data_IF_120338698562
#
_entry.id   IF_120338698562
#
_cell.length_a   1.000
_cell.length_b   1.000
_cell.length_c   1.000
_cell.angle_alpha   90.00
_cell.angle_beta   90.00
_cell.angle_gamma   90.00
#
_symmetry.space_group_name_H-M   'P 1'
#
loop_
_entity.id
_entity.type
_entity.pdbx_description
1 polymer ?
#
# COMPACT_ATOMS: atom_id res chain seq x y z
N UNK A 1 -6.44 -7.22 -12.87
CA UNK A 1 -5.31 -7.82 -11.72
C UNK A 1 -4.91 -8.94 -11.97
N UNK A 2 -5.74 -10.05 -10.97
CA UNK A 2 -5.77 -11.46 -10.99
C UNK A 2 -5.50 -12.46 -12.39
N UNK A 3 -6.33 -12.01 -13.62
CA UNK A 3 -5.74 -12.22 -14.43
C UNK A 3 -4.96 -12.12 -15.38
N UNK A 4 -4.38 -11.17 -15.31
CA UNK A 4 -3.27 -10.63 -16.27
C UNK A 4 -2.38 -11.22 -14.75
N UNK A 5 -1.98 -11.55 -14.03
CA UNK A 5 -0.41 -11.77 -13.09
C UNK A 5 -1.42 -12.10 -11.30
N UNK A 6 -1.52 -13.67 -11.62
CA UNK A 6 -2.30 -13.96 -9.56
C UNK A 6 -1.07 -13.86 -9.17
N UNK A 7 0.15 -13.64 -9.52
CA UNK A 7 1.60 -13.74 -8.15
C UNK A 7 1.72 -12.41 -7.67
N UNK A 8 1.43 -11.80 -7.45
CA UNK A 8 1.47 -9.95 -7.76
C UNK A 8 0.57 -9.88 -6.88
N UNK A 9 -0.52 -10.36 -6.80
CA UNK A 9 -1.47 -9.93 -6.17
C UNK A 9 -1.62 -9.94 -4.45
N UNK A 10 -0.75 -10.29 -3.88
CA UNK A 10 -0.29 -10.43 -2.52
C UNK A 10 1.08 -9.41 -2.42
N UNK A 11 1.99 -9.02 -3.43
CA UNK A 11 3.09 -8.44 -2.81
C UNK A 11 2.92 -6.39 -2.76
N UNK A 12 3.62 -6.24 -2.02
CA UNK A 12 3.88 -4.55 -1.75
C UNK A 12 5.29 -4.42 -2.21
N UNK A 13 5.17 -3.38 -3.12
CA UNK A 13 6.47 -3.09 -2.95
C UNK A 13 6.48 -0.98 -2.17
N UNK A 14 7.91 -1.06 -1.97
CA UNK A 14 7.95 0.50 -1.50
C UNK A 14 8.43 0.94 -2.11
N UNK A 15 8.66 2.32 -2.64
CA UNK A 15 9.40 3.11 -3.57
C UNK A 15 9.72 5.04 -2.21
N UNK A 16 10.87 5.08 -3.04
CA UNK A 16 11.12 6.21 -2.46
C UNK A 16 11.60 7.43 -3.38
N UNK A 17 10.72 8.34 -3.10
CA UNK A 17 11.05 9.82 -4.32
C UNK A 17 11.99 10.87 -3.15
N UNK A 18 13.47 10.69 -3.20
CA UNK A 18 13.94 11.62 -2.44
C UNK A 18 14.06 13.35 -2.81
N UNK A 19 14.06 13.59 -4.24
CA UNK A 19 13.55 14.58 -4.70
C UNK A 19 12.15 15.60 -3.71
N UNK A 20 11.54 14.58 -3.97
CA UNK A 20 10.14 15.20 -3.18
C UNK A 20 9.56 15.00 -1.42
N UNK A 21 10.88 13.82 -1.12
CA UNK A 21 10.81 13.10 0.26
C UNK A 21 9.66 12.66 0.26
N UNK A 22 9.04 11.58 -0.57
CA UNK A 22 8.07 10.87 -0.70
C UNK A 22 8.43 9.33 -0.27
N UNK A 23 7.10 8.64 0.15
CA UNK A 23 7.42 7.50 0.55
C UNK A 23 6.34 6.76 -0.11
N UNK A 24 6.20 6.03 -1.68
CA UNK A 24 5.06 5.17 -2.31
C UNK A 24 5.01 3.78 -2.01
N UNK A 25 3.73 3.61 -1.42
CA UNK A 25 3.26 2.20 -1.39
C UNK A 25 2.70 1.48 -2.48
N UNK A 26 3.02 0.54 -3.17
CA UNK A 26 2.02 -0.03 -4.02
C UNK A 26 1.99 -1.65 -3.73
N UNK A 27 0.26 -1.55 -3.74
CA UNK A 27 -0.24 -2.66 -3.37
C UNK A 27 -0.96 -3.38 -4.95
N UNK A 28 -0.22 -4.16 -5.56
CA UNK A 28 -0.38 -4.12 -7.42
C UNK A 28 -1.71 -5.14 -6.98
N UNK A 29 -2.54 -4.14 -7.55
CA UNK A 29 -4.41 -4.96 -7.88
C UNK A 29 -5.19 -4.09 -6.75
N UNK A 30 -4.59 -3.19 -6.00
CA UNK A 30 -5.58 -2.99 -4.94
C UNK A 30 -5.52 -1.15 -4.48
N UNK A 31 -3.77 -0.55 -4.65
CA UNK A 31 -3.96 0.88 -4.29
C UNK A 31 -2.83 1.23 -4.57
N UNK A 32 -2.39 2.65 -4.63
CA UNK A 32 -1.03 3.11 -4.31
C UNK A 32 -1.48 4.29 -3.26
N UNK A 33 -0.78 4.19 -2.25
CA UNK A 33 -0.25 4.87 -1.41
C UNK A 33 0.92 6.23 -1.69
N UNK A 34 0.82 7.67 -1.47
CA UNK A 34 1.62 8.25 -1.34
C UNK A 34 1.49 9.40 -0.31
N UNK A 35 3.03 9.06 0.16
CA UNK A 35 3.04 9.60 1.64
C UNK A 35 3.93 10.42 1.73
N UNK A 36 3.73 12.02 2.33
CA UNK A 36 5.14 12.94 2.30
C UNK A 36 5.81 12.58 3.66
N UNK A 37 7.05 12.36 3.09
CA UNK A 37 7.78 12.09 4.33
C UNK A 37 8.40 10.42 4.23
N UNK A 38 9.55 10.45 5.21
CA UNK A 38 10.41 9.24 4.99
C UNK A 38 9.71 8.76 5.85
N UNK A 39 9.29 7.37 5.37
CA UNK A 39 8.61 6.25 6.39
C UNK A 39 9.58 4.90 5.90
N UNK A 40 10.58 4.78 7.14
CA UNK A 40 11.27 3.38 6.78
C UNK A 40 10.30 2.11 6.03
N UNK A 41 11.06 1.38 5.21
CA UNK A 41 10.41 0.08 4.44
C UNK A 41 9.84 -0.93 5.71
N UNK A 42 10.32 -1.43 6.99
CA UNK A 42 10.05 -1.83 8.38
C UNK A 42 8.69 -1.87 8.84
N UNK A 43 8.33 -0.24 8.64
CA UNK A 43 7.87 0.56 9.44
C UNK A 43 6.30 0.45 8.09
N UNK A 44 6.55 0.41 6.93
CA UNK A 44 5.65 0.42 5.62
C UNK A 44 4.82 -0.89 5.88
N UNK A 45 6.01 -2.46 6.07
CA UNK A 45 5.11 -3.26 5.81
C UNK A 45 4.55 -3.65 6.67
N UNK A 46 4.66 -3.06 8.32
CA UNK A 46 4.02 -2.83 9.20
C UNK A 46 1.82 -2.35 8.64
N UNK A 47 0.99 -3.47 9.04
CA UNK A 47 -0.19 -2.87 8.38
C UNK A 47 -0.66 -1.76 9.52
N UNK A 48 -1.41 -0.27 9.01
CA UNK A 48 -1.26 0.71 9.93
C UNK A 48 -2.99 0.40 10.57
N UNK A 49 -2.80 0.81 11.89
CA UNK A 49 -4.08 0.98 12.37
C UNK A 49 -5.33 1.38 11.71
N UNK A 50 -5.97 0.88 10.46
CA UNK A 50 -7.20 1.81 10.33
C UNK A 50 -8.29 0.75 10.10
N UNK A 51 -8.45 -0.10 10.13
CA UNK A 51 -9.16 -1.42 10.26
C UNK A 51 -9.82 -2.15 12.22
N UNK A 52 -10.56 -2.93 12.25
CA UNK A 52 -11.11 -3.12 13.03
C UNK A 52 -10.55 -4.54 13.21
N UNK A 53 -10.40 -5.10 14.14
CA UNK A 53 -10.18 -6.88 14.26
C UNK A 53 -11.62 -7.55 14.45
N UNK A 54 -12.31 -8.52 14.42
CA UNK A 54 -13.06 -9.21 14.20
C UNK A 54 -14.32 -9.01 14.83
N UNK A 55 -13.98 -8.79 16.67
CA UNK A 55 -14.64 -8.22 17.90
C UNK A 55 -15.08 -6.66 17.42
N UNK A 56 -14.94 -6.07 16.37
CA UNK A 56 -14.86 -4.75 16.53
C UNK A 56 -14.15 -3.75 17.00
N UNK A 57 -13.42 -4.66 17.59
CA UNK A 57 -12.19 -3.83 18.48
C UNK A 57 -11.23 -3.29 17.73
N UNK A 58 -10.70 -2.25 18.39
CA UNK A 58 -8.59 -1.49 17.92
C UNK A 58 -8.07 -1.68 18.86
N UNK A 59 -8.14 -2.48 19.93
CA UNK A 59 -7.01 -2.49 20.70
C UNK A 59 -5.46 -3.47 19.91
N UNK A 60 -4.31 -2.97 20.01
CA UNK A 60 -3.28 -3.57 18.85
C UNK A 60 -3.21 -5.10 20.03
N UNK A 61 -3.37 -5.37 21.14
CA UNK A 61 -2.90 -6.75 21.22
C UNK A 61 -4.32 -7.76 21.03
N UNK A 62 -5.20 -7.99 20.22
CA UNK A 62 -6.40 -8.09 19.74
C UNK A 62 -6.27 -8.85 18.10
N UNK A 63 -4.98 -8.47 17.83
CA UNK A 63 -5.02 -8.74 16.37
C UNK A 63 -3.74 -9.45 16.29
N UNK A 64 -3.91 -10.56 15.49
CA UNK A 64 -3.30 -11.81 15.04
C UNK A 64 -1.70 -11.40 14.44
N UNK A 65 -1.26 -10.44 14.18
CA UNK A 65 -0.22 -9.50 13.31
C UNK A 65 -0.10 -8.03 14.18
N UNK A 66 1.10 -7.83 13.88
CA UNK A 66 1.38 -6.17 14.64
C UNK A 66 1.23 -5.10 13.57
N UNK A 67 0.49 -4.56 14.29
CA UNK A 67 0.10 -3.31 13.81
C UNK A 67 0.86 -1.80 14.11
N UNK A 68 1.01 -0.73 13.39
CA UNK A 68 1.25 -0.06 13.74
C UNK A 68 0.35 0.97 13.84
N UNK A 69 0.47 2.51 14.97
CA UNK A 69 -0.17 2.98 15.19
C UNK A 69 -0.12 4.13 13.22
N UNK A 70 -1.47 4.21 13.21
CA UNK A 70 -1.90 5.28 12.57
C UNK A 70 -1.26 6.86 12.88
N UNK A 71 -0.85 7.73 12.03
CA UNK A 71 0.12 8.97 12.57
C UNK A 71 -1.63 9.81 12.06
N UNK A 72 -1.66 11.05 13.16
CA UNK A 72 -2.39 11.92 12.76
C UNK A 72 -1.82 13.05 12.62
N UNK A 73 -0.67 13.34 12.04
CA UNK A 73 0.04 14.24 11.54
C UNK A 73 -0.38 14.51 9.87
N UNK A 74 -0.87 15.44 9.79
CA UNK A 74 -1.49 15.97 8.29
C UNK A 74 -0.32 15.68 6.73
N UNK A 75 0.84 15.68 7.28
CA UNK A 75 2.16 15.34 6.56
C UNK A 75 2.14 14.02 6.18
N UNK A 76 1.82 13.08 7.17
CA UNK A 76 1.86 11.53 6.95
C UNK A 76 0.42 10.43 6.43
N UNK A 77 -0.62 11.92 6.27
CA UNK A 77 -1.74 11.35 5.88
C UNK A 77 -1.30 10.56 4.04
N UNK A 78 -1.31 9.45 3.89
CA UNK A 78 -1.40 9.16 2.60
C UNK A 78 -2.17 9.63 1.19
N UNK A 79 -1.84 9.84 0.44
CA UNK A 79 -2.69 9.94 -0.96
C UNK A 79 -3.25 8.97 -0.90
N UNK A 80 -4.21 8.20 -1.08
CA UNK A 80 -4.64 6.92 -1.30
C UNK A 80 -5.40 6.88 -2.95
N UNK A 81 -4.63 6.41 -3.97
CA UNK A 81 -4.88 6.00 -5.55
C UNK A 81 -5.76 4.55 -5.61
N UNK A 82 -6.93 3.90 -6.00
CA UNK A 82 -7.28 2.92 -5.78
C UNK A 82 -7.09 2.35 -7.08
N UNK A 83 -6.95 1.02 -7.43
CA UNK A 83 -6.92 0.12 -8.66
C UNK A 83 -8.10 0.31 -9.22
N UNK A 84 -7.82 0.46 -10.64
CA UNK A 84 -9.00 1.13 -11.65
C UNK A 84 -9.14 -0.08 -12.58
N UNK A 85 -7.75 -0.35 -13.57
CA UNK A 85 -7.80 -0.67 -14.45
C UNK A 85 -6.10 -1.53 -14.59
N UNK A 86 -6.02 -2.52 -15.53
CA UNK A 86 -5.00 -2.74 -16.17
C UNK A 86 -5.00 -3.36 -17.40
N UNK A 87 -3.65 -3.00 -18.38
CA UNK A 87 -4.11 -3.47 -20.01
C UNK A 87 -2.78 -3.94 -20.02
N UNK A 88 -2.54 -5.38 -20.47
CA UNK A 88 -1.83 -6.37 -21.08
C UNK A 88 -0.98 -5.52 -22.29
N UNK A 89 0.32 -5.68 -22.32
CA UNK A 89 0.72 -4.85 -23.81
C UNK A 89 1.57 -6.39 -24.06
N UNK A 90 0.79 -7.00 -24.81
CA UNK A 90 0.94 -8.36 -25.89
C UNK A 90 2.55 -8.48 -26.39
N UNK A 91 2.86 -7.53 -26.63
CA UNK A 91 4.29 -7.33 -27.74
C UNK A 91 5.41 -7.26 -27.06
N UNK A 92 5.02 -6.68 -25.79
CA UNK A 92 6.16 -6.44 -24.58
C UNK A 92 6.01 -7.43 -23.67
N UNK A 93 5.20 -7.90 -23.32
CA UNK A 93 4.53 -9.02 -21.98
C UNK A 93 4.95 -7.77 -20.87
N UNK A 94 4.40 -6.27 -20.62
CA UNK A 94 4.39 -5.58 -19.69
C UNK A 94 2.66 -5.44 -19.29
N UNK A 95 2.57 -5.31 -18.25
CA UNK A 95 1.52 -4.95 -17.80
C UNK A 95 1.40 -3.44 -17.28
N UNK A 96 0.40 -2.47 -18.10
CA UNK A 96 0.05 -1.31 -17.16
C UNK A 96 -1.44 -1.34 -16.65
N UNK A 97 -0.97 -0.73 -15.18
CA UNK A 97 -2.23 -0.27 -14.24
C UNK A 97 -2.55 0.95 -14.61
N UNK A 98 -3.93 1.34 -14.47
CA UNK A 98 -4.95 2.74 -13.75
C UNK A 98 -4.94 2.41 -12.43
N UNK A 99 -4.64 3.73 -11.71
CA UNK A 99 -4.96 3.55 -10.12
C UNK A 99 -5.54 5.17 -10.01
#
# INVERSE_FOLDING_TARGET
PAKVDSAGLMQQSICYDPARNWTVSVSWGYAVQIIRGWIPAHEMERPARTFYNWGKNKDPRLFSFSTRPWSKHPCEEPYVYFFNNVVMNTANNVSWSEY
#
